data_IF_931518373298
#
_entry.id   IF_931518373298
#
_cell.length_a   1.000
_cell.length_b   1.000
_cell.length_c   1.000
_cell.angle_alpha   90.00
_cell.angle_beta   90.00
_cell.angle_gamma   90.00
#
_symmetry.space_group_name_H-M   'P 1'
#
loop_
_entity.id
_entity.type
_entity.pdbx_description
1 polymer ?
#
# COMPACT_ATOMS: atom_id res chain seq x y z
N UNK A 1 -11.68 -45.24 -4.32
CA UNK A 1 -11.59 -44.25 -3.58
C UNK A 1 -10.99 -43.00 -3.92
N UNK A 2 -11.22 -42.13 -4.77
CA UNK A 2 -10.73 -40.93 -4.99
C UNK A 2 -10.81 -39.89 -4.03
N UNK A 3 -8.88 -40.09 -3.21
CA UNK A 3 -9.08 -38.65 -1.78
C UNK A 3 -9.81 -37.48 -2.97
N UNK A 4 -10.65 -36.35 -2.12
CA UNK A 4 -11.21 -34.89 -2.36
C UNK A 4 -9.80 -34.00 -2.14
N UNK A 5 -9.08 -33.90 -3.12
CA UNK A 5 -8.14 -33.04 -3.44
C UNK A 5 -8.71 -31.36 -3.23
N UNK A 6 -8.39 -30.99 -1.75
CA UNK A 6 -8.80 -30.19 -1.03
C UNK A 6 -8.18 -29.32 -1.13
N UNK A 7 -8.46 -28.52 -2.60
CA UNK A 7 -7.45 -27.43 -2.94
C UNK A 7 -7.74 -25.85 -2.22
N UNK A 8 -7.98 -25.34 -1.32
CA UNK A 8 -8.53 -24.40 -0.82
C UNK A 8 -8.01 -23.17 -2.20
N UNK A 9 -9.62 -22.74 -3.02
CA UNK A 9 -9.29 -21.63 -3.73
C UNK A 9 -8.20 -20.45 -2.84
N UNK A 10 -7.70 -20.36 -4.26
CA UNK A 10 -6.32 -19.12 -4.05
C UNK A 10 -6.76 -17.55 -5.32
N UNK A 11 -6.81 -16.63 -4.73
CA UNK A 11 -7.09 -15.58 -5.12
C UNK A 11 -5.76 -14.72 -4.91
N UNK A 12 -5.29 -13.98 -5.88
CA UNK A 12 -3.86 -13.37 -5.79
C UNK A 12 -4.74 -11.43 -6.16
N UNK A 13 -3.92 -10.93 -5.09
CA UNK A 13 -4.59 -9.30 -5.26
C UNK A 13 -2.98 -8.31 -5.47
N UNK A 14 -3.31 -7.79 -6.53
CA UNK A 14 -2.13 -6.96 -6.92
C UNK A 14 -2.81 -5.75 -6.36
N UNK A 15 -2.20 -4.83 -5.30
CA UNK A 15 -2.47 -3.89 -5.03
C UNK A 15 -1.83 -2.48 -5.20
N UNK A 16 -2.08 -1.79 -6.10
CA UNK A 16 -1.61 -0.66 -6.81
C UNK A 16 -2.10 0.53 -5.60
N UNK A 17 -1.25 0.91 -5.11
CA UNK A 17 -1.26 2.26 -3.85
C UNK A 17 0.34 2.51 -3.41
N UNK A 18 0.00 3.92 -2.74
CA UNK A 18 1.04 4.75 -2.36
C UNK A 18 1.45 5.03 -0.77
N UNK A 19 1.96 4.93 -0.39
CA UNK A 19 2.35 4.88 1.23
C UNK A 19 1.82 6.07 1.60
N UNK A 20 1.73 7.44 0.92
CA UNK A 20 1.50 8.60 1.47
C UNK A 20 0.19 9.01 0.95
N UNK A 21 -1.00 8.05 0.30
CA UNK A 21 -2.47 8.46 0.25
C UNK A 21 -2.95 7.54 1.12
N UNK A 22 -3.67 8.52 1.66
CA UNK A 22 -4.42 7.96 3.06
C UNK A 22 -5.63 7.35 2.84
N UNK A 23 -6.27 7.42 1.42
CA UNK A 23 -7.16 6.66 1.16
C UNK A 23 -6.42 5.09 0.69
N UNK A 24 -5.55 4.66 0.53
CA UNK A 24 -4.20 3.61 0.58
C UNK A 24 -4.01 2.73 1.64
N UNK A 25 -3.94 3.79 2.86
CA UNK A 25 -3.80 3.04 4.61
C UNK A 25 -5.01 2.85 4.77
N UNK A 26 -6.35 3.51 4.65
CA UNK A 26 -7.58 2.88 4.76
C UNK A 26 -8.41 1.47 4.03
N UNK A 27 -7.80 1.96 2.94
CA UNK A 27 -7.57 0.62 1.72
C UNK A 27 -7.30 -0.88 2.34
N UNK A 28 -5.89 -0.36 3.00
CA UNK A 28 -5.07 -1.94 3.24
C UNK A 28 -5.64 -2.36 4.38
N UNK A 29 -6.43 -1.66 5.50
CA UNK A 29 -7.00 -2.47 6.88
C UNK A 29 -8.51 -2.80 6.28
N UNK A 30 -9.30 -2.13 5.03
CA UNK A 30 -10.09 -2.79 4.86
C UNK A 30 -10.08 -4.05 3.55
N UNK A 31 -8.87 -4.32 3.23
CA UNK A 31 -8.84 -5.52 2.35
C UNK A 31 -8.21 -6.54 3.48
N UNK A 32 -7.24 -6.22 4.64
CA UNK A 32 -6.94 -6.63 5.79
C UNK A 32 -8.55 -7.75 6.48
N UNK A 33 -9.47 -6.45 6.70
CA UNK A 33 -10.70 -6.88 7.48
C UNK A 33 -11.36 -7.91 6.18
N UNK A 34 -11.19 -7.79 4.91
CA UNK A 34 -12.24 -8.68 3.95
C UNK A 34 -11.08 -10.33 3.74
N UNK A 35 -10.02 -10.25 4.09
CA UNK A 35 -9.46 -11.25 4.29
C UNK A 35 -10.05 -12.60 5.32
N UNK A 36 -9.82 -11.61 6.49
CA UNK A 36 -10.49 -12.22 7.98
C UNK A 36 -11.71 -12.36 7.49
N UNK A 37 -12.70 -12.37 6.68
CA UNK A 37 -14.00 -12.29 6.61
C UNK A 37 -14.23 -13.95 5.56
N UNK A 38 -12.69 -14.12 4.78
CA UNK A 38 -12.97 -15.38 3.93
C UNK A 38 -11.68 -15.99 4.30
N UNK A 39 -11.87 -16.81 5.92
CA UNK A 39 -11.02 -17.86 6.23
C UNK A 39 -10.50 -18.78 4.77
N UNK A 40 -11.39 -19.15 4.69
CA UNK A 40 -11.92 -20.69 3.73
C UNK A 40 -11.27 -20.30 2.71
N UNK A 41 -10.37 -19.27 2.15
CA UNK A 41 -9.93 -18.52 0.60
C UNK A 41 -8.58 -17.88 1.08
N UNK A 42 -7.48 -18.78 0.60
CA UNK A 42 -5.87 -18.42 0.33
C UNK A 42 -5.75 -17.23 -0.44
N UNK A 43 -5.29 -15.97 0.25
CA UNK A 43 -5.40 -14.82 -0.62
C UNK A 43 -3.99 -14.17 -0.57
N UNK A 44 -3.24 -14.46 -1.58
CA UNK A 44 -1.79 -13.88 -2.14
C UNK A 44 -1.65 -12.13 -2.11
N UNK A 45 -1.22 -11.37 -1.46
CA UNK A 45 -1.33 -10.05 -1.71
C UNK A 45 0.07 -9.40 -2.27
N UNK A 46 -0.05 -8.78 -3.55
CA UNK A 46 1.25 -8.55 -4.08
C UNK A 46 1.05 -6.69 -3.93
N UNK A 47 1.89 -6.21 -3.14
CA UNK A 47 2.40 -4.25 -3.13
C UNK A 47 3.06 -3.92 -4.71
N UNK A 48 2.45 -3.16 -5.62
CA UNK A 48 2.29 -2.38 -6.45
C UNK A 48 2.82 -0.98 -6.26
N UNK A 49 4.11 -0.41 -6.06
CA UNK A 49 3.93 0.62 -6.24
C UNK A 49 3.16 2.04 -7.09
N UNK A 50 3.26 2.92 -6.56
CA UNK A 50 2.37 3.97 -7.67
C UNK A 50 3.18 5.32 -6.67
N UNK A 51 3.12 6.36 -7.68
CA UNK A 51 3.37 7.50 -7.20
C UNK A 51 2.67 8.94 -7.36
N UNK A 52 2.10 8.92 -6.80
CA UNK A 52 0.87 10.00 -6.37
C UNK A 52 0.98 11.33 -6.37
N UNK A 53 2.22 11.57 -6.07
CA UNK A 53 3.11 12.81 -6.40
C UNK A 53 4.52 12.79 -6.84
N UNK A 54 4.51 12.27 -8.56
CA UNK A 54 6.02 11.89 -8.99
C UNK A 54 6.63 13.01 -9.45
N UNK A 55 6.15 14.70 -9.13
CA UNK A 55 6.91 15.72 -8.83
C UNK A 55 7.75 16.17 -7.74
N UNK A 56 7.21 15.22 -6.35
CA UNK A 56 7.96 15.66 -5.35
C UNK A 56 9.65 15.04 -5.37
N UNK A 57 10.62 15.96 -5.36
CA UNK A 57 12.25 15.94 -5.15
C UNK A 57 12.50 14.70 -3.76
N UNK A 58 13.50 14.32 -4.37
CA UNK A 58 13.94 12.89 -3.11
C UNK A 58 13.92 13.32 -1.90
N UNK A 59 14.70 14.69 -1.75
CA UNK A 59 14.33 15.18 -0.11
C UNK A 59 12.99 15.66 0.06
N UNK A 60 11.90 15.73 -0.08
CA UNK A 60 10.27 15.84 -0.01
C UNK A 60 10.53 17.41 -0.70
N UNK A 61 9.00 17.76 0.50
CA UNK A 61 8.63 19.54 0.03
C UNK A 61 7.40 19.75 1.31
N UNK A 62 8.07 20.30 1.90
CA UNK A 62 6.43 21.25 2.59
C UNK A 62 5.23 20.76 2.32
N UNK A 63 4.28 20.66 3.01
CA UNK A 63 2.58 20.79 2.70
C UNK A 63 2.24 21.63 1.94
N UNK A 64 2.42 22.94 2.86
CA UNK A 64 2.16 24.05 2.38
C UNK A 64 2.47 24.84 0.79
N UNK A 65 3.97 24.09 0.51
CA UNK A 65 4.37 24.05 -1.09
C UNK A 65 3.38 23.41 -2.10
N UNK A 66 2.88 22.12 -1.48
CA UNK A 66 1.80 21.18 -2.31
C UNK A 66 1.18 21.54 -2.36
N UNK A 67 -0.07 21.93 -1.45
CA UNK A 67 -1.43 22.30 -1.23
C UNK A 67 -1.59 23.55 -1.51
N UNK A 68 -0.56 24.79 -1.76
CA UNK A 68 -0.95 26.10 -1.74
C UNK A 68 -1.76 26.70 -0.76
N UNK A 69 -1.97 26.31 0.29
CA UNK A 69 -2.68 26.48 1.44
C UNK A 69 -3.20 25.48 2.56
N UNK A 70 -2.80 25.93 3.82
CA UNK A 70 -3.19 25.14 5.10
C UNK A 70 -4.69 24.88 4.70
N UNK A 71 -5.43 25.44 4.51
CA UNK A 71 -7.46 25.32 4.00
C UNK A 71 -7.28 24.45 3.51
N UNK A 72 -6.85 24.19 2.26
CA UNK A 72 -7.11 23.10 1.27
C UNK A 72 -6.80 21.94 1.96
N UNK A 73 -5.77 21.77 2.62
CA UNK A 73 -5.02 20.38 3.29
C UNK A 73 -5.87 20.17 4.44
N UNK A 74 -6.26 21.37 5.56
CA UNK A 74 -7.65 20.95 6.19
C UNK A 74 -9.22 19.99 6.46
N UNK A 75 -9.58 20.56 4.83
CA UNK A 75 -10.95 20.02 4.13
C UNK A 75 -10.59 18.84 3.59
N UNK A 76 -9.36 18.14 3.01
CA UNK A 76 -9.00 16.80 2.73
C UNK A 76 -8.73 15.63 3.86
N UNK A 77 -8.48 16.49 5.50
CA UNK A 77 -7.79 15.88 6.47
C UNK A 77 -8.89 15.43 7.14
N UNK A 78 -9.99 16.50 7.03
CA UNK A 78 -11.16 16.07 7.99
C UNK A 78 -12.00 14.75 7.19
N UNK A 79 -12.05 14.88 5.80
CA UNK A 79 -12.43 13.94 5.28
C UNK A 79 -12.08 12.49 5.71
N UNK A 80 -11.02 12.43 5.61
CA UNK A 80 -10.08 11.34 5.83
C UNK A 80 -9.86 10.99 7.27
N UNK A 81 -10.17 11.64 8.28
CA UNK A 81 -9.78 11.68 9.55
C UNK A 81 -11.44 10.67 9.85
N UNK A 82 -12.18 11.43 9.91
CA UNK A 82 -13.72 10.64 10.24
C UNK A 82 -13.58 9.09 9.07
N UNK A 83 -13.00 8.97 8.04
CA UNK A 83 -12.90 7.64 7.42
C UNK A 83 -11.87 6.85 8.14
N UNK A 84 -11.11 7.49 8.76
CA UNK A 84 -9.45 6.20 9.81
C UNK A 84 -10.22 6.12 10.74
N UNK A 85 -10.99 7.41 11.35
CA UNK A 85 -11.56 6.67 12.40
C UNK A 85 -12.91 5.65 13.20
N UNK A 86 -13.44 5.50 11.71
CA UNK A 86 -14.62 4.66 11.39
C UNK A 86 -13.91 3.64 11.59
N UNK A 87 -12.79 3.14 11.25
CA UNK A 87 -11.47 1.69 11.24
C UNK A 87 -10.92 1.46 11.98
N UNK A 88 -10.76 2.64 12.80
CA UNK A 88 -9.88 2.69 14.54
C UNK A 88 -8.46 3.12 13.86
N UNK A 89 -8.44 3.44 12.69
CA UNK A 89 -6.77 3.72 12.46
C UNK A 89 -6.60 5.43 13.26
N UNK A 90 -5.53 5.20 13.53
CA UNK A 90 -5.13 6.64 14.13
C UNK A 90 -4.33 7.35 12.89
N UNK A 91 -4.69 9.09 12.38
CA UNK A 91 -4.66 9.35 11.68
C UNK A 91 -4.34 10.83 12.34
N UNK A 92 -3.26 11.97 12.25
CA UNK A 92 -2.65 12.64 12.88
C UNK A 92 -2.60 13.69 11.94
N UNK A 93 -2.99 14.98 10.96
CA UNK A 93 -2.88 15.42 10.00
C UNK A 93 -1.88 16.77 10.81
N UNK A 94 -2.19 16.93 11.81
CA UNK A 94 -1.39 17.88 12.18
C UNK A 94 0.08 17.88 12.68
N UNK A 95 0.25 16.40 12.62
CA UNK A 95 1.84 16.04 12.56
C UNK A 95 2.85 16.42 11.39
N UNK A 96 1.83 16.11 9.94
CA UNK A 96 2.33 15.94 9.12
C UNK A 96 3.00 17.15 8.28
N UNK A 97 4.22 17.65 8.14
CA UNK A 97 4.68 18.90 7.60
C UNK A 97 5.72 18.89 6.93
N UNK A 98 5.88 17.28 6.37
CA UNK A 98 6.29 16.96 5.16
C UNK A 98 5.45 16.38 3.88
N UNK A 99 5.81 16.48 2.46
CA UNK A 99 5.38 15.31 1.87
C UNK A 99 6.78 14.56 1.20
N UNK A 100 6.74 13.19 1.43
CA UNK A 100 7.91 12.91 0.75
C UNK A 100 7.38 12.37 -0.74
N UNK A 101 9.19 12.20 -1.23
CA UNK A 101 8.88 11.26 -2.23
C UNK A 101 9.00 10.13 -1.64
N UNK A 102 8.14 8.89 -2.96
CA UNK A 102 7.77 7.60 -2.32
C UNK A 102 8.60 6.46 -2.61
N UNK A 103 9.60 7.45 -3.63
CA UNK A 103 10.40 6.44 -4.19
C UNK A 103 10.95 5.27 -3.70
N UNK A 104 11.72 5.75 -2.46
CA UNK A 104 12.75 4.75 -1.11
C UNK A 104 11.82 3.95 -0.15
N UNK A 105 10.57 4.61 0.03
CA UNK A 105 9.30 3.80 0.64
C UNK A 105 9.39 2.41 -0.07
N UNK A 106 8.85 2.54 -1.70
CA UNK A 106 8.72 1.54 -2.42
C UNK A 106 10.39 0.20 -2.43
N UNK A 107 10.74 1.15 -2.80
CA UNK A 107 12.38 0.40 -2.87
C UNK A 107 12.08 -0.36 -1.36
N UNK A 108 12.37 -0.34 -0.30
CA UNK A 108 12.21 -1.01 1.00
C UNK A 108 11.14 -1.70 1.16
N UNK A 109 10.18 -1.73 0.39
CA UNK A 109 8.55 -2.78 0.83
C UNK A 109 9.43 -3.80 -0.58
N UNK A 110 9.71 -3.31 -1.51
CA UNK A 110 10.55 -4.21 -2.70
C UNK A 110 11.67 -5.53 -1.74
N UNK A 111 12.26 -4.71 -1.01
CA UNK A 111 13.35 -5.34 -0.45
C UNK A 111 13.00 -6.34 0.65
N UNK A 112 11.90 -6.03 1.37
CA UNK A 112 11.21 -7.08 2.57
C UNK A 112 11.23 -8.41 1.99
N UNK A 113 10.47 -8.55 0.46
CA UNK A 113 9.53 -9.49 0.21
C UNK A 113 11.11 -10.84 0.57
N UNK A 114 11.88 -11.28 0.59
CA UNK A 114 12.81 -12.13 1.14
C UNK A 114 12.87 -12.37 2.50
N UNK A 115 12.68 -10.93 3.23
CA UNK A 115 12.96 -11.18 4.76
C UNK A 115 11.67 -11.36 5.96
N UNK A 116 10.65 -10.51 5.56
CA UNK A 116 9.76 -10.43 6.14
C UNK A 116 8.55 -9.49 5.17
N UNK A 117 7.10 -9.99 5.36
CA UNK A 117 6.31 -9.83 4.92
C UNK A 117 6.42 -8.57 4.56
N UNK A 118 5.89 -8.11 3.49
CA UNK A 118 6.06 -6.61 2.35
C UNK A 118 5.13 -5.72 3.00
N UNK A 119 3.34 -6.33 3.47
CA UNK A 119 2.64 -5.67 4.13
C UNK A 119 2.61 -4.91 5.52
N UNK A 120 3.90 -5.21 6.52
CA UNK A 120 4.43 -5.03 7.54
C UNK A 120 5.18 -3.49 7.44
N UNK A 121 6.06 -3.55 6.08
CA UNK A 121 6.70 -2.74 6.40
C UNK A 121 6.40 -1.56 6.00
N UNK A 122 5.02 -1.96 5.08
CA UNK A 122 3.76 -1.00 3.97
C UNK A 122 3.19 -0.80 5.06
N UNK A 123 2.71 -1.54 6.20
CA UNK A 123 2.15 -0.84 7.32
C UNK A 123 2.80 0.58 8.46
N UNK A 124 4.03 -0.33 8.70
CA UNK A 124 4.66 0.57 9.57
C UNK A 124 5.16 1.93 8.75
N UNK A 125 5.41 2.17 7.51
CA UNK A 125 6.05 3.27 6.86
C UNK A 125 4.34 4.03 6.55
N UNK A 126 3.03 3.29 6.23
CA UNK A 126 1.93 4.13 6.87
C UNK A 126 1.79 4.94 8.04
N UNK A 127 1.79 3.82 9.30
CA UNK A 127 1.90 4.57 10.91
C UNK A 127 2.92 5.66 11.13
N UNK A 128 3.94 5.64 10.77
CA UNK A 128 5.10 6.48 10.46
C UNK A 128 4.65 7.51 10.21
N UNK A 129 4.17 7.85 8.65
CA UNK A 129 3.60 9.19 7.98
C UNK A 129 2.02 9.56 8.73
N UNK A 130 1.53 9.05 8.77
CA UNK A 130 -0.23 9.54 9.21
C UNK A 130 -0.50 9.63 10.68
N UNK A 131 0.18 8.66 11.36
CA UNK A 131 0.25 8.56 13.42
C UNK A 131 1.07 9.29 13.53
N UNK A 132 2.12 8.78 13.42
CA UNK A 132 3.50 9.67 14.06
C UNK A 132 4.33 10.92 13.62
N UNK A 133 3.27 11.39 12.15
CA UNK A 133 4.51 12.39 11.38
C UNK A 133 5.73 11.92 11.40
N UNK A 134 6.59 11.19 10.99
CA UNK A 134 7.35 11.05 10.73
C UNK A 134 8.08 11.49 8.91
N UNK A 135 9.22 12.41 8.77
CA UNK A 135 9.20 12.18 7.70
C UNK A 135 10.05 11.50 6.73
N UNK A 136 9.14 10.56 6.00
CA UNK A 136 9.58 9.23 4.73
C UNK A 136 10.68 9.69 3.77
N UNK A 137 11.29 11.14 3.71
CA UNK A 137 12.01 11.39 2.76
C UNK A 137 13.30 11.51 3.56
N UNK A 138 13.52 10.58 4.62
CA UNK A 138 15.02 10.70 5.65
C UNK A 138 15.38 8.89 5.57
N UNK A 139 16.27 9.04 5.31
CA UNK A 139 16.69 7.84 4.96
C UNK A 139 17.01 7.21 6.78
N UNK A 140 17.09 7.63 7.64
CA UNK A 140 17.67 7.17 8.90
C UNK A 140 16.01 6.64 9.35
N UNK A 141 15.06 7.74 8.98
CA UNK A 141 13.68 7.19 8.97
C UNK A 141 13.33 6.04 8.76
N UNK A 142 13.56 5.70 7.25
CA UNK A 142 12.91 4.10 6.74
C UNK A 142 14.28 3.35 7.10
N UNK A 143 15.29 3.19 7.68
CA UNK A 143 16.05 2.72 8.26
C UNK A 143 15.48 2.03 9.34
N UNK A 144 14.99 3.19 9.95
CA UNK A 144 14.30 2.99 11.56
C UNK A 144 13.19 1.93 11.23
N UNK A 145 12.19 2.05 10.03
CA UNK A 145 11.11 1.23 9.89
C UNK A 145 11.81 0.25 9.67
N UNK A 146 12.90 -0.15 8.65
CA UNK A 146 13.56 -0.85 8.66
C UNK A 146 13.72 -2.34 9.83
N UNK A 147 14.47 -1.63 10.49
CA UNK A 147 14.81 -1.77 11.80
C UNK A 147 13.20 -2.83 12.54
N UNK A 148 12.60 -2.04 12.94
CA UNK A 148 11.28 -2.16 13.21
C UNK A 148 10.56 -3.55 12.88
N UNK A 149 10.57 -3.76 11.52
CA UNK A 149 10.08 -4.94 10.49
C UNK A 149 10.81 -6.08 10.99
N UNK A 150 12.31 -6.44 11.19
CA UNK A 150 13.23 -7.28 11.26
C UNK A 150 13.92 -7.23 10.36
N UNK A 151 14.17 -6.16 9.45
CA UNK A 151 15.62 -6.39 8.40
C UNK A 151 16.61 -5.38 8.88
N UNK A 152 17.76 -5.94 8.52
CA UNK A 152 18.98 -5.03 8.68
C UNK A 152 19.35 -3.45 8.71
N UNK A 153 19.04 -2.61 9.14
CA UNK A 153 19.25 -1.50 9.35
C UNK A 153 20.62 -0.50 8.14
N UNK A 154 21.85 -1.49 8.72
CA UNK A 154 22.89 -1.10 7.69
C UNK A 154 23.02 -1.74 6.74
N UNK A 155 22.79 -2.47 6.32
CA UNK A 155 22.10 -2.72 4.42
C UNK A 155 21.16 -1.78 3.97
N UNK A 156 20.12 -1.69 5.06
CA UNK A 156 19.15 -0.42 4.26
C UNK A 156 19.63 0.73 4.18
N UNK A 157 20.57 1.42 4.77
CA UNK A 157 20.85 2.54 4.53
C UNK A 157 22.36 2.60 3.38
N UNK A 158 22.89 1.78 3.20
CA UNK A 158 23.81 1.17 2.12
C UNK A 158 22.81 1.33 1.00
N UNK A 159 21.88 0.59 0.64
CA UNK A 159 21.09 0.61 -0.24
C UNK A 159 20.45 1.95 -0.31
N UNK A 160 20.03 2.68 0.16
CA UNK A 160 19.18 3.87 0.03
C UNK A 160 20.04 4.50 -0.40
N UNK A 161 21.54 4.97 0.03
CA UNK A 161 22.78 5.58 -0.55
C UNK A 161 22.61 5.44 -1.96
N UNK A 162 22.71 4.10 -2.55
CA UNK A 162 22.83 4.03 -4.04
C UNK A 162 21.32 4.45 -4.95
N UNK A 163 21.09 3.95 -5.90
CA UNK A 163 20.12 3.54 -7.19
C UNK A 163 19.48 2.69 -7.15
N UNK A 164 19.97 1.47 -6.30
CA UNK A 164 19.37 0.14 -6.12
C UNK A 164 17.73 0.07 -6.62
N UNK A 165 17.51 -0.76 -7.18
CA UNK A 165 16.00 -1.17 -8.04
C UNK A 165 14.98 0.44 -8.54
N UNK A 166 15.67 1.53 -8.49
CA UNK A 166 15.20 2.69 -8.76
C UNK A 166 14.47 2.69 -10.04
N UNK A 167 15.27 2.25 -10.83
CA UNK A 167 14.51 1.83 -12.21
C UNK A 167 13.62 0.95 -12.47
N UNK A 168 13.93 -0.57 -11.56
CA UNK A 168 12.93 -1.26 -11.74
C UNK A 168 11.29 -0.85 -10.86
N UNK A 169 11.56 -0.32 -9.83
CA UNK A 169 10.45 0.67 -8.99
C UNK A 169 9.71 2.00 -9.99
N UNK A 170 10.50 2.62 -10.63
CA UNK A 170 9.86 3.62 -11.80
C UNK A 170 9.47 2.75 -12.69
N UNK A 171 9.81 1.71 -13.41
CA UNK A 171 9.18 1.13 -14.13
C UNK A 171 7.59 0.51 -13.94
N UNK A 172 7.77 -0.36 -12.45
CA UNK A 172 6.62 -1.03 -12.09
C UNK A 172 5.51 0.58 -12.05
N UNK A 173 5.99 1.67 -11.35
CA UNK A 173 4.90 2.37 -10.96
C UNK A 173 4.23 3.08 -12.55
N UNK A 174 5.26 3.37 -13.35
CA UNK A 174 4.56 3.45 -14.60
C UNK A 174 3.88 2.45 -15.72
N UNK A 175 4.35 1.23 -15.24
CA UNK A 175 3.25 0.14 -15.83
C UNK A 175 1.75 0.34 -15.19
N UNK A 176 1.66 0.87 -14.46
CA UNK A 176 0.18 0.92 -13.49
C UNK A 176 -0.52 1.82 -14.42
N UNK A 177 0.14 3.37 -14.87
CA UNK A 177 -0.33 4.74 -15.59
C UNK A 177 -0.78 4.22 -16.48
N UNK A 178 0.31 3.03 -17.55
CA UNK A 178 -0.24 2.46 -18.46
C UNK A 178 -1.19 1.49 -18.97
N UNK A 179 -1.25 0.82 -17.80
CA UNK A 179 -2.73 0.35 -17.70
C UNK A 179 -3.71 1.34 -17.32
N UNK A 180 -4.18 2.38 -17.48
CA UNK A 180 -4.96 3.04 -17.04
C UNK A 180 -5.74 3.09 -14.97
N UNK A 181 -4.76 2.85 -14.57
CA UNK A 181 -4.97 3.28 -12.92
C UNK A 181 -4.85 4.45 -12.84
N UNK A 182 -5.34 5.52 -12.63
CA UNK A 182 -5.57 7.05 -12.68
C UNK A 182 -5.59 7.24 -11.01
N UNK A 183 -6.63 6.16 -10.24
CA UNK A 183 -6.73 6.49 -8.95
C UNK A 183 -6.24 5.19 -8.09
N UNK A 184 -5.93 5.22 -6.51
CA UNK A 184 -5.70 4.56 -5.70
C UNK A 184 -6.09 4.50 -4.62
N UNK A 185 -6.67 3.93 -3.49
CA UNK A 185 -6.10 2.18 -3.91
C UNK A 185 -6.78 1.68 -4.97
N UNK A 186 -5.89 0.76 -5.84
CA UNK A 186 -6.47 -0.03 -6.87
C UNK A 186 -5.81 -1.66 -6.63
N UNK A 187 -7.09 -2.50 -6.50
CA UNK A 187 -7.12 -4.19 -5.93
C UNK A 187 -7.45 -4.84 -7.64
N UNK A 188 -6.00 -5.31 -7.96
CA UNK A 188 -6.59 -5.91 -9.18
C UNK A 188 -6.02 -7.66 -8.87
N UNK A 189 -7.60 -7.98 -9.04
CA UNK A 189 -7.51 -9.73 -8.46
C UNK A 189 -7.28 -10.40 -9.67
N UNK A 190 -6.43 -11.64 -9.53
CA UNK A 190 -6.20 -12.59 -10.84
C UNK A 190 -6.00 -12.19 -11.93
N UNK A 191 -5.39 -10.90 -12.13
CA UNK A 191 -4.91 -10.04 -13.33
C UNK A 191 -6.16 -9.60 -14.32
N UNK A 192 -7.69 -9.86 -13.50
CA UNK A 192 -8.87 -9.46 -14.62
C UNK A 192 -10.13 -8.58 -14.14
N UNK A 193 -10.09 -8.46 -12.73
CA UNK A 193 -11.47 -7.73 -12.19
C UNK A 193 -10.84 -6.74 -11.39
N UNK A 194 -10.71 -5.55 -11.60
CA UNK A 194 -10.42 -4.24 -11.24
C UNK A 194 -11.42 -4.21 -10.34
N UNK A 195 -11.07 -3.39 -8.88
CA UNK A 195 -11.68 -2.87 -7.43
C UNK A 195 -11.12 -1.77 -7.26
N UNK A 196 -11.83 -0.24 -7.70
CA UNK A 196 -10.99 1.08 -7.20
C UNK A 196 -11.80 2.06 -5.73
N UNK A 197 -10.74 2.53 -5.64
CA UNK A 197 -10.85 3.14 -4.45
C UNK A 197 -11.11 2.44 -2.93
N UNK A 198 -10.96 2.69 -1.80
CA UNK A 198 -11.16 2.25 -0.93
C UNK A 198 -12.38 1.54 0.00
N UNK A 199 -12.66 0.54 -0.96
CA UNK A 199 -14.19 0.34 -0.69
C UNK A 199 -14.08 -0.48 0.86
N UNK A 200 -15.52 -0.63 1.40
CA UNK A 200 -16.30 -1.24 2.15
C UNK A 200 -15.44 -2.90 2.59
N UNK A 201 -15.03 -3.28 3.82
CA UNK A 201 -14.42 -4.73 3.86
C UNK A 201 -15.69 -6.18 3.09
N UNK A 202 -16.86 -6.04 3.42
CA UNK A 202 -17.47 -6.47 2.55
C UNK A 202 -17.56 -6.24 1.56
N UNK A 203 -17.85 -4.94 0.79
CA UNK A 203 -17.32 -5.26 -1.17
C UNK A 203 -16.26 -6.24 -1.30
N UNK A 204 -15.03 -5.77 -0.49
CA UNK A 204 -13.53 -6.96 -0.74
C UNK A 204 -13.85 -7.94 -0.62
N UNK A 205 -14.64 -8.27 0.75
CA UNK A 205 -14.71 -9.58 0.96
C UNK A 205 -15.76 -11.06 -0.51
N UNK A 206 -16.86 -10.02 -0.77
CA UNK A 206 -17.62 -10.36 -2.17
C UNK A 206 -16.78 -10.71 -3.44
N UNK A 207 -16.18 -9.75 -3.07
CA UNK A 207 -14.88 -9.79 -4.72
C UNK A 207 -14.10 -11.04 -4.71
N UNK A 208 -13.54 -11.59 -3.42
CA UNK A 208 -12.77 -12.08 -3.20
C UNK A 208 -13.65 -13.80 -3.20
N UNK A 209 -14.42 -13.94 -2.45
CA UNK A 209 -15.40 -14.93 -2.94
C UNK A 209 -15.95 -15.43 -4.44
N UNK A 210 -16.32 -13.80 -5.04
CA UNK A 210 -16.63 -14.23 -6.66
C UNK A 210 -15.77 -14.80 -7.42
N UNK A 211 -14.31 -14.45 -7.27
CA UNK A 211 -13.12 -15.04 -7.98
C UNK A 211 -12.47 -15.96 -7.59
N UNK A 212 -12.81 -16.83 -6.36
CA UNK A 212 -12.72 -17.67 -5.85
C UNK A 212 -13.59 -18.76 -6.46
N UNK A 213 -14.70 -18.55 -6.62
CA UNK A 213 -15.93 -19.12 -7.38
C UNK A 213 -16.21 -19.73 -8.91
N UNK A 214 -15.51 -18.64 -9.70
CA UNK A 214 -15.09 -18.59 -10.53
C UNK A 214 -13.93 -19.74 -11.38
N UNK A 215 -13.14 -19.75 -10.13
CA UNK A 215 -11.90 -20.62 -10.48
C UNK A 215 -12.34 -22.21 -10.23
N UNK A 216 -13.32 -22.67 -9.66
CA UNK A 216 -14.32 -23.60 -9.05
C UNK A 216 -14.52 -24.46 -10.23
N UNK A 217 -15.38 -23.47 -11.07
CA UNK A 217 -16.12 -23.68 -12.57
C UNK A 217 -15.30 -24.61 -13.24
N UNK A 218 -15.09 -25.77 -13.65
CA UNK A 218 -14.50 -26.71 -14.75
C UNK A 218 -15.21 -25.90 -16.20
N UNK A 219 -13.72 -25.38 -16.93
CA UNK A 219 -13.80 -24.89 -18.69
C UNK A 219 -14.72 -25.61 -18.79
N UNK A 220 -15.76 -26.00 -19.28
CA UNK A 220 -16.56 -26.81 -19.93
C UNK A 220 -16.02 -27.18 -21.38
#
# INVERSE_FOLDING_TARGET
MTEPSNGSARVHVDVVSDVVCPWCYIGKHRLEGAIARTPEIAVDVDWRPYFLNPWIPREGTYLETKFGSVQRYDAIAERVAAAAAAEGLVYAPDKISRQPNTLDCHRLILWSRTITDPARVKQRLMELYFAEGGDLSDPEVLAGAAVDCGMDGDLVRRLLAGDSDTERIEGEANAAKDADIDGVPCFVFNSSFVVTGAQSPDYLAAAIERIAGMQAQPTA
#
